data_IF_245780940527
#
_entry.id   IF_245780940527
#
_cell.length_a   1.000
_cell.length_b   1.000
_cell.length_c   1.000
_cell.angle_alpha   90.00
_cell.angle_beta   90.00
_cell.angle_gamma   90.00
#
_symmetry.space_group_name_H-M   'P 1'
#
loop_
_entity.id
_entity.type
_entity.pdbx_description
1 polymer ?
#
# COMPACT_ATOMS: atom_id res chain seq x y z
N UNK A 1 9.96 -16.36 29.29
CA UNK A 1 10.70 -15.86 28.08
C UNK A 1 12.49 -15.33 28.12
N UNK A 2 13.66 -15.98 27.98
CA UNK A 2 14.82 -15.36 27.66
C UNK A 2 14.89 -14.07 27.60
N UNK A 3 15.66 -12.88 28.13
CA UNK A 3 16.05 -11.59 27.00
C UNK A 3 16.67 -11.76 25.46
N UNK A 4 17.33 -12.85 25.64
CA UNK A 4 17.68 -13.65 23.89
C UNK A 4 16.50 -13.66 23.14
N UNK A 5 15.01 -14.50 24.03
CA UNK A 5 13.74 -15.12 23.05
C UNK A 5 13.05 -13.83 22.57
N UNK A 6 13.20 -12.68 23.70
CA UNK A 6 12.38 -11.28 23.61
C UNK A 6 13.18 -10.40 22.15
N UNK A 7 14.26 -10.37 22.19
CA UNK A 7 15.05 -9.63 21.08
C UNK A 7 15.24 -10.26 19.82
N UNK A 8 15.02 -11.87 19.60
CA UNK A 8 14.61 -12.45 18.49
C UNK A 8 13.05 -11.77 17.64
N UNK A 9 11.91 -11.68 18.73
CA UNK A 9 10.28 -11.39 18.75
C UNK A 9 10.90 -10.27 18.22
N UNK A 10 11.57 -9.27 18.65
CA UNK A 10 11.42 -7.61 18.36
C UNK A 10 11.94 -7.80 16.95
N UNK A 11 13.11 -8.55 16.96
CA UNK A 11 13.66 -7.90 15.11
C UNK A 11 12.80 -8.59 14.11
N UNK A 12 12.03 -9.90 14.71
CA UNK A 12 11.12 -10.29 13.45
C UNK A 12 10.15 -9.42 13.24
N UNK A 13 9.14 -8.75 14.37
CA UNK A 13 8.21 -7.74 14.23
C UNK A 13 8.89 -6.49 13.50
N UNK A 14 9.98 -5.67 13.71
CA UNK A 14 10.53 -4.75 12.80
C UNK A 14 10.93 -5.09 11.71
N UNK A 15 11.27 -6.12 11.22
CA UNK A 15 11.42 -6.61 9.75
C UNK A 15 10.04 -6.60 9.04
N UNK A 16 9.35 -7.23 9.63
CA UNK A 16 7.19 -7.37 9.14
C UNK A 16 6.97 -5.81 9.01
N UNK A 17 6.71 -4.88 9.91
CA UNK A 17 6.43 -3.77 9.74
C UNK A 17 6.96 -2.99 9.07
N UNK A 18 8.26 -3.32 8.74
CA UNK A 18 9.58 -2.14 8.45
C UNK A 18 9.09 -2.69 6.63
N UNK A 19 9.16 -4.00 6.18
CA UNK A 19 8.66 -4.80 5.06
C UNK A 19 7.52 -4.18 4.50
N UNK A 20 6.42 -3.84 5.50
CA UNK A 20 4.53 -3.52 4.84
C UNK A 20 5.29 -1.87 4.68
N UNK A 21 6.23 -1.37 5.29
CA UNK A 21 6.62 0.07 5.23
C UNK A 21 7.04 0.85 4.27
N UNK A 22 8.03 -0.22 3.47
CA UNK A 22 8.25 -0.11 2.53
C UNK A 22 8.14 -0.67 1.34
N UNK A 23 6.74 -1.41 0.91
CA UNK A 23 5.98 -1.70 0.05
C UNK A 23 4.95 -0.81 -0.32
N UNK A 24 4.54 -0.33 0.67
CA UNK A 24 3.55 0.67 0.86
C UNK A 24 4.39 2.40 -0.02
N UNK A 25 5.77 2.74 0.19
CA UNK A 25 6.21 3.53 -0.65
C UNK A 25 6.36 3.19 -2.06
N UNK A 26 6.73 1.77 -2.06
CA UNK A 26 6.82 1.61 -3.64
C UNK A 26 5.26 1.92 -4.17
N UNK A 27 4.14 1.62 -3.44
CA UNK A 27 2.58 1.63 -4.12
C UNK A 27 2.41 3.27 -4.48
N UNK A 28 3.09 4.23 -3.15
CA UNK A 28 2.76 5.44 -3.23
C UNK A 28 2.86 5.82 -4.60
N UNK A 29 4.95 5.85 -4.51
CA UNK A 29 5.46 6.42 -5.75
C UNK A 29 4.95 5.75 -7.24
N UNK A 30 4.49 4.40 -7.02
CA UNK A 30 3.38 3.63 -8.25
C UNK A 30 2.56 4.39 -8.83
N UNK A 31 1.67 4.75 -7.60
CA UNK A 31 0.18 5.74 -7.92
C UNK A 31 0.80 7.50 -8.21
N UNK A 32 1.27 7.70 -7.98
CA UNK A 32 1.88 9.04 -8.08
C UNK A 32 2.03 8.87 -9.84
N UNK A 33 3.11 8.10 -10.48
CA UNK A 33 2.91 8.02 -11.67
C UNK A 33 1.89 7.46 -12.37
N UNK A 34 1.95 6.61 -12.42
CA UNK A 34 -0.08 6.76 -12.78
C UNK A 34 -0.77 7.69 -13.37
N UNK A 35 -1.02 8.20 -11.90
CA UNK A 35 -1.68 9.37 -11.75
C UNK A 35 -1.22 10.39 -13.34
N UNK A 36 0.10 10.78 -12.93
CA UNK A 36 0.65 11.85 -14.18
C UNK A 36 0.04 11.17 -15.34
N UNK A 37 0.11 9.78 -15.42
CA UNK A 37 0.22 9.61 -16.96
C UNK A 37 -1.10 9.08 -17.61
N UNK A 38 -2.10 8.95 -16.64
CA UNK A 38 -3.41 8.80 -16.96
C UNK A 38 -4.60 9.63 -16.51
N UNK A 39 -4.26 10.79 -15.61
CA UNK A 39 -5.11 11.48 -14.91
C UNK A 39 -4.16 12.64 -14.98
N UNK A 40 -4.78 14.12 -15.16
CA UNK A 40 -5.39 15.61 -15.48
C UNK A 40 -4.91 15.99 -13.78
N UNK A 41 -4.04 17.01 -13.55
CA UNK A 41 -3.53 17.91 -12.50
C UNK A 41 -3.01 17.26 -11.53
N UNK A 42 -3.18 18.22 -10.44
CA UNK A 42 -2.63 18.20 -9.23
C UNK A 42 -2.64 16.15 -8.53
N UNK A 43 -2.15 15.74 -8.31
CA UNK A 43 -2.68 14.16 -7.95
C UNK A 43 -3.21 14.57 -5.85
N UNK A 44 -4.14 13.69 -5.94
CA UNK A 44 -4.75 14.01 -4.63
C UNK A 44 -4.20 12.91 -3.59
N UNK A 45 -4.75 12.93 -2.35
CA UNK A 45 -4.55 11.63 -1.82
C UNK A 45 -4.46 10.16 -1.83
N UNK A 46 -4.12 9.18 -1.36
CA UNK A 46 -4.22 8.09 -1.68
C UNK A 46 -5.05 7.13 -2.40
N UNK A 47 -6.34 7.22 -1.51
CA UNK A 47 -7.60 6.60 -2.08
C UNK A 47 -7.88 7.15 -3.31
N UNK A 48 -8.96 8.62 -3.17
CA UNK A 48 -9.20 9.58 -4.06
C UNK A 48 -8.06 9.37 -5.24
N UNK A 49 -6.80 9.43 -5.30
CA UNK A 49 -5.70 8.47 -6.48
C UNK A 49 -6.10 7.75 -7.17
N UNK A 50 -6.18 6.86 -5.90
CA UNK A 50 -6.19 5.21 -6.99
C UNK A 50 -7.58 5.24 -7.78
N UNK A 51 -8.54 5.57 -6.93
CA UNK A 51 -9.66 5.75 -7.54
C UNK A 51 -9.74 6.22 -9.22
N UNK A 52 -9.48 6.95 -9.13
CA UNK A 52 -9.30 8.14 -10.22
C UNK A 52 -8.10 7.50 -11.30
N UNK A 53 -7.31 6.87 -11.26
CA UNK A 53 -6.19 5.83 -11.62
C UNK A 53 -7.64 4.48 -12.21
N UNK A 54 -7.91 3.63 -11.74
CA UNK A 54 -8.91 2.57 -11.86
C UNK A 54 -10.41 3.25 -12.75
N UNK A 55 -10.71 4.09 -12.52
CA UNK A 55 -11.08 4.83 -13.42
C UNK A 55 -10.71 5.19 -14.68
N UNK A 56 -9.97 6.44 -14.97
CA UNK A 56 -9.07 6.18 -16.21
C UNK A 56 -8.90 4.86 -17.16
N UNK A 57 -7.85 4.00 -16.42
CA UNK A 57 -7.21 2.56 -16.68
C UNK A 57 -8.87 1.53 -17.24
N UNK A 58 -10.03 1.70 -16.84
CA UNK A 58 -10.96 1.04 -17.13
C UNK A 58 -11.90 1.65 -18.57
N UNK A 59 -11.59 2.49 -18.80
CA UNK A 59 -12.32 3.38 -20.06
C UNK A 59 -11.36 2.77 -21.11
N UNK A 60 -9.88 3.21 -20.67
CA UNK A 60 -8.95 2.77 -21.98
C UNK A 60 -9.23 1.55 -22.46
N UNK A 61 -10.10 0.50 -21.95
CA UNK A 61 -10.25 -1.16 -22.32
C UNK A 61 -9.19 -2.08 -22.87
N UNK A 62 -7.82 -1.69 -22.61
CA UNK A 62 -6.60 -1.86 -22.69
C UNK A 62 -6.27 -3.01 -21.36
N UNK A 63 -5.59 -4.16 -21.77
CA UNK A 63 -4.91 -4.86 -21.05
C UNK A 63 -4.07 -4.74 -19.55
N UNK A 64 -5.21 -4.29 -18.97
CA UNK A 64 -4.24 -3.74 -17.49
C UNK A 64 -5.01 -4.20 -16.13
N UNK A 65 -5.39 -5.56 -16.64
CA UNK A 65 -6.21 -6.06 -15.52
C UNK A 65 -5.20 -6.34 -14.52
N UNK A 66 -4.06 -6.83 -14.94
CA UNK A 66 -3.08 -7.15 -13.55
C UNK A 66 -2.62 -5.70 -12.75
N UNK A 67 -2.47 -5.04 -13.53
CA UNK A 67 -2.62 -3.49 -12.64
C UNK A 67 -3.74 -2.73 -12.02
N UNK A 68 -4.74 -3.40 -12.48
CA UNK A 68 -5.81 -2.95 -11.90
C UNK A 68 -6.22 -3.82 -10.68
N UNK A 69 -6.04 -5.04 -10.73
CA UNK A 69 -5.83 -6.08 -9.20
C UNK A 69 -5.01 -5.87 -8.53
N UNK A 70 -4.10 -5.51 -8.49
CA UNK A 70 -2.74 -4.89 -7.99
C UNK A 70 -3.45 -3.35 -7.17
N UNK A 71 -3.94 -2.89 -7.69
CA UNK A 71 -4.42 -1.00 -7.53
C UNK A 71 -5.59 -1.50 -6.69
N UNK A 72 -6.19 -2.48 -6.93
CA UNK A 72 -7.70 -2.73 -5.91
C UNK A 72 -7.01 -3.03 -4.62
N UNK A 73 -6.22 -4.38 -4.78
CA UNK A 73 -5.53 -4.77 -3.64
C UNK A 73 -4.90 -3.59 -2.37
N UNK A 74 -4.01 -2.62 -3.45
CA UNK A 74 -3.45 -1.60 -2.64
C UNK A 74 -4.70 -0.40 -2.02
N UNK A 75 -5.62 -0.51 -2.97
CA UNK A 75 -6.89 0.66 -2.25
C UNK A 75 -7.38 -0.11 -0.40
N UNK A 76 -7.41 -1.68 -0.89
CA UNK A 76 -7.80 -1.96 0.26
C UNK A 76 -6.86 -2.49 1.59
N UNK A 77 -5.41 -2.24 1.27
CA UNK A 77 -4.41 -2.11 2.09
C UNK A 77 -4.49 -1.09 2.71
N UNK A 78 -4.65 0.34 2.23
CA UNK A 78 -4.12 1.49 2.60
C UNK A 78 -5.11 1.84 3.61
N UNK A 79 -6.52 1.34 3.64
CA UNK A 79 -6.59 1.00 5.62
C UNK A 79 -6.25 0.65 6.85
N UNK A 80 -5.45 -0.74 5.99
CA UNK A 80 -5.04 -1.26 6.93
C UNK A 80 -3.44 -1.06 7.20
N UNK A 81 -2.97 0.13 6.64
CA UNK A 81 -1.64 0.73 6.27
C UNK A 81 -1.85 2.01 8.30
N UNK A 82 -3.09 2.81 7.99
CA UNK A 82 -3.18 3.34 8.63
C UNK A 82 -3.65 2.70 10.47
N UNK A 83 -4.45 1.73 10.37
CA UNK A 83 -3.95 0.76 11.15
C UNK A 83 -2.52 0.73 11.61
N UNK A 84 -1.90 0.16 11.41
CA UNK A 84 -0.94 -0.52 11.58
C UNK A 84 0.48 0.66 11.92
N UNK A 85 0.15 1.69 10.93
CA UNK A 85 1.12 2.87 11.22
C UNK A 85 1.17 3.42 12.93
N UNK A 86 -0.56 3.40 13.62
CA UNK A 86 -1.17 4.26 14.35
C UNK A 86 -1.05 3.07 15.82
N UNK A 87 -1.29 1.67 14.87
CA UNK A 87 -1.48 0.50 16.24
C UNK A 87 -0.58 -0.30 15.55
N UNK A 88 1.23 -0.45 15.64
CA UNK A 88 1.54 -1.61 15.01
C UNK A 88 0.96 -2.84 15.55
N UNK A 89 0.92 -3.44 16.57
CA UNK A 89 0.71 -4.38 17.63
C UNK A 89 -0.41 -5.07 16.91
N UNK A 90 -1.52 -4.65 15.81
CA UNK A 90 -2.52 -5.07 15.16
C UNK A 90 -1.91 -5.26 13.84
N UNK A 91 -0.44 -5.83 13.56
CA UNK A 91 0.23 -6.29 12.74
C UNK A 91 -0.03 -7.78 12.65
N UNK A 92 -0.50 -8.67 14.10
CA UNK A 92 -0.71 -9.65 14.48
C UNK A 92 -1.79 -10.65 13.86
N UNK A 93 -2.85 -9.36 13.10
CA UNK A 93 -3.96 -10.38 12.10
C UNK A 93 -4.30 -10.52 10.65
N UNK A 94 -2.95 -10.83 10.43
CA UNK A 94 -2.22 -11.39 9.24
C UNK A 94 -1.96 -12.84 9.39
#
# INVERSE_FOLDING_TARGET
MSLSEFEIEQSKWRELVGGFILAFGDVEVITHRLWRDHCNGKAPLFKPRVEGILTALRKLQAQNDEVIACLEAAYRMADKRNTIAHNPMQAQVF
#
